data_IF_373523696138
#
_entry.id   IF_373523696138
#
_cell.length_a   1.000
_cell.length_b   1.000
_cell.length_c   1.000
_cell.angle_alpha   90.00
_cell.angle_beta   90.00
_cell.angle_gamma   90.00
#
_symmetry.space_group_name_H-M   'P 1'
#
loop_
_entity.id
_entity.type
_entity.pdbx_description
1 polymer ?
#
# COMPACT_ATOMS: atom_id res chain seq x y z
N UNK A 1 15.30 -15.18 -13.38
CA UNK A 1 16.29 -16.31 -13.95
C UNK A 1 15.70 -16.26 -15.40
N UNK A 2 14.86 -16.42 -16.04
CA UNK A 2 13.89 -16.05 -17.67
C UNK A 2 14.75 -15.20 -18.18
N UNK A 3 15.11 -13.86 -17.71
CA UNK A 3 15.85 -12.73 -18.10
C UNK A 3 17.23 -12.78 -18.14
N UNK A 4 17.81 -13.67 -17.40
CA UNK A 4 19.39 -13.65 -17.73
C UNK A 4 19.65 -14.80 -18.95
N UNK A 5 18.93 -15.49 -18.91
CA UNK A 5 18.67 -16.99 -19.73
C UNK A 5 18.61 -16.06 -21.59
N UNK A 6 17.45 -15.10 -21.48
CA UNK A 6 17.87 -14.70 -22.32
C UNK A 6 18.55 -13.58 -23.42
N UNK A 7 19.13 -12.80 -22.11
CA UNK A 7 20.82 -12.39 -22.00
C UNK A 7 21.97 -12.99 -23.00
N UNK A 8 21.74 -14.52 -22.31
CA UNK A 8 22.52 -15.37 -22.99
C UNK A 8 22.56 -15.66 -24.07
N UNK A 9 21.14 -15.98 -24.66
CA UNK A 9 21.07 -17.11 -25.72
C UNK A 9 20.74 -16.11 -27.00
N UNK A 10 20.39 -14.74 -26.94
CA UNK A 10 20.12 -14.24 -28.40
C UNK A 10 20.49 -12.81 -28.13
N UNK A 11 22.03 -12.37 -28.77
CA UNK A 11 22.42 -11.23 -28.93
C UNK A 11 22.51 -11.18 -30.35
N UNK A 12 21.61 -10.15 -30.90
CA UNK A 12 21.85 -9.49 -32.18
C UNK A 12 22.95 -8.57 -31.74
N UNK A 13 23.60 -8.63 -32.85
CA UNK A 13 24.81 -7.26 -32.51
C UNK A 13 24.34 -6.14 -32.33
N UNK A 14 24.75 -5.27 -31.53
CA UNK A 14 24.44 -3.70 -30.96
C UNK A 14 22.99 -3.75 -30.58
N UNK A 15 22.48 -5.06 -29.80
CA UNK A 15 21.47 -4.94 -29.22
C UNK A 15 21.07 -5.49 -27.60
N UNK A 16 20.85 -4.67 -26.86
CA UNK A 16 20.86 -5.65 -25.46
C UNK A 16 18.74 -5.63 -25.23
N UNK A 17 18.38 -7.14 -24.06
CA UNK A 17 17.52 -7.18 -23.80
C UNK A 17 17.23 -5.53 -22.42
N UNK A 18 16.09 -4.87 -22.22
CA UNK A 18 15.97 -3.97 -21.25
C UNK A 18 14.57 -4.32 -20.82
N UNK A 19 14.38 -3.85 -19.37
CA UNK A 19 12.62 -3.75 -18.73
C UNK A 19 12.85 -2.58 -18.16
N UNK A 20 11.78 -2.55 -17.82
CA UNK A 20 11.26 -0.96 -16.55
C UNK A 20 9.84 -1.21 -16.60
N UNK A 21 9.87 -0.11 -15.74
CA UNK A 21 7.88 0.47 -15.39
C UNK A 21 8.16 1.50 -16.42
N UNK A 22 7.16 2.03 -17.16
CA UNK A 22 6.96 2.64 -18.20
C UNK A 22 6.16 3.66 -17.53
N UNK A 23 6.85 5.06 -17.79
CA UNK A 23 6.36 6.54 -17.55
C UNK A 23 6.04 7.05 -18.45
N UNK A 24 4.71 7.28 -19.30
CA UNK A 24 4.55 8.27 -20.36
C UNK A 24 4.40 9.45 -19.45
N UNK A 25 5.49 10.61 -20.73
CA UNK A 25 4.99 12.00 -20.29
C UNK A 25 3.96 12.55 -21.23
N UNK A 26 3.89 13.76 -20.39
CA UNK A 26 2.59 14.88 -21.45
C UNK A 26 2.62 14.84 -22.82
N UNK A 27 4.15 14.63 -23.78
CA UNK A 27 4.23 14.59 -24.94
C UNK A 27 4.02 13.06 -25.52
N UNK A 28 3.58 12.01 -24.84
CA UNK A 28 3.28 11.33 -25.30
C UNK A 28 4.29 9.95 -25.62
N UNK A 29 5.31 10.04 -25.81
CA UNK A 29 6.67 9.57 -25.69
C UNK A 29 7.12 9.30 -23.91
N UNK A 30 7.76 7.97 -23.57
CA UNK A 30 8.27 7.81 -22.23
C UNK A 30 9.01 7.18 -22.41
N UNK A 31 9.35 6.72 -20.60
CA UNK A 31 10.57 6.07 -20.44
C UNK A 31 10.14 4.72 -19.84
N UNK A 32 11.24 3.43 -19.69
CA UNK A 32 11.36 2.62 -19.04
C UNK A 32 12.07 2.61 -17.68
N UNK A 33 12.04 2.88 -16.66
CA UNK A 33 12.12 3.37 -15.45
C UNK A 33 13.21 2.17 -14.85
N UNK A 34 14.10 2.10 -14.55
CA UNK A 34 15.24 0.85 -14.18
C UNK A 34 15.26 0.84 -13.00
N UNK A 35 15.40 2.01 -12.24
CA UNK A 35 16.01 2.32 -10.73
C UNK A 35 14.56 1.97 -10.01
N UNK A 36 15.12 1.12 -9.03
CA UNK A 36 14.51 0.47 -7.90
C UNK A 36 13.16 1.56 -7.25
N UNK A 37 13.70 2.84 -6.81
CA UNK A 37 13.14 3.82 -6.70
C UNK A 37 11.78 4.46 -7.95
N UNK A 38 11.98 4.18 -9.09
CA UNK A 38 11.51 4.62 -10.37
C UNK A 38 12.12 6.17 -10.21
N UNK A 39 13.29 6.31 -10.16
CA UNK A 39 14.22 8.21 -10.52
C UNK A 39 14.25 7.99 -11.58
N UNK A 40 14.58 9.04 -12.30
CA UNK A 40 15.21 9.18 -13.31
C UNK A 40 16.40 8.94 -13.35
N UNK A 41 16.91 8.10 -14.45
CA UNK A 41 18.26 7.65 -14.44
C UNK A 41 18.96 7.69 -16.01
N UNK A 42 19.74 7.68 -16.08
CA UNK A 42 20.77 7.32 -17.33
C UNK A 42 20.85 6.23 -18.21
N UNK A 43 20.30 5.08 -17.43
CA UNK A 43 19.78 3.63 -17.77
C UNK A 43 18.52 3.54 -17.66
N UNK A 44 17.98 4.43 -17.89
CA UNK A 44 15.87 4.76 -18.21
C UNK A 44 16.40 4.18 -20.03
N UNK A 45 15.62 3.95 -20.96
CA UNK A 45 15.32 3.16 -21.96
C UNK A 45 13.84 4.47 -22.53
N UNK A 46 14.16 4.84 -23.43
CA UNK A 46 13.09 5.52 -24.08
C UNK A 46 12.22 5.02 -25.26
N UNK A 47 11.05 5.27 -25.11
CA UNK A 47 10.08 3.99 -25.61
C UNK A 47 9.11 5.46 -26.12
N UNK A 48 9.20 5.32 -28.08
CA UNK A 48 8.71 6.13 -28.79
C UNK A 48 6.72 6.14 -28.63
N UNK A 49 6.47 7.32 -29.29
CA UNK A 49 5.20 7.16 -29.01
C UNK A 49 3.99 6.21 -29.81
N UNK A 50 4.96 5.94 -31.17
CA UNK A 50 4.37 5.25 -31.83
C UNK A 50 4.00 3.55 -31.64
N UNK A 51 4.84 2.99 -30.82
CA UNK A 51 5.22 1.83 -30.16
C UNK A 51 4.07 1.88 -28.48
N UNK A 52 4.26 2.90 -28.27
CA UNK A 52 2.93 3.11 -26.77
C UNK A 52 1.65 3.29 -27.40
N UNK A 53 1.00 3.83 -28.78
CA UNK A 53 -0.02 3.55 -29.61
C UNK A 53 0.19 2.14 -30.04
N UNK A 54 0.99 1.58 -30.61
CA UNK A 54 0.95 0.36 -31.43
C UNK A 54 0.64 -0.48 -30.45
N UNK A 55 0.92 -0.87 -29.05
CA UNK A 55 0.65 -1.67 -28.30
C UNK A 55 -0.39 -1.29 -27.26
N UNK A 56 -1.07 -0.59 -27.21
CA UNK A 56 -1.47 -0.06 -26.56
C UNK A 56 -0.92 0.00 -24.57
N UNK A 57 0.18 0.73 -24.73
CA UNK A 57 0.84 0.81 -23.62
C UNK A 57 0.35 1.95 -22.80
N UNK A 58 0.40 1.75 -21.38
CA UNK A 58 -0.03 3.03 -20.26
C UNK A 58 1.08 3.02 -19.25
N UNK A 59 1.16 3.80 -18.46
CA UNK A 59 1.65 4.10 -17.66
C UNK A 59 1.62 3.35 -16.34
N UNK A 60 2.59 2.59 -15.83
CA UNK A 60 2.56 1.48 -14.49
C UNK A 60 3.13 0.47 -15.62
N UNK A 61 2.72 -0.31 -16.73
CA UNK A 61 3.44 -1.23 -17.59
C UNK A 61 4.81 -1.82 -16.82
N UNK A 62 4.80 -3.21 -16.83
CA UNK A 62 6.29 -3.24 -17.09
C UNK A 62 6.63 -3.92 -17.98
N UNK A 63 7.49 -3.32 -18.96
CA UNK A 63 7.51 -3.35 -20.46
C UNK A 63 9.15 -4.20 -20.79
N UNK A 64 8.95 -5.29 -21.48
CA UNK A 64 10.04 -5.85 -21.39
C UNK A 64 10.28 -6.01 -23.21
N UNK A 65 11.66 -6.02 -23.66
CA UNK A 65 11.85 -6.07 -25.24
C UNK A 65 13.63 -5.47 -25.63
N UNK A 66 13.80 -5.32 -26.55
CA UNK A 66 14.88 -5.29 -27.27
C UNK A 66 15.40 -3.88 -27.02
N UNK A 67 16.27 -3.02 -26.63
CA UNK A 67 16.70 -1.84 -26.91
C UNK A 67 18.05 -1.51 -27.88
N UNK A 68 18.41 -0.86 -28.28
CA UNK A 68 19.56 -0.49 -28.68
C UNK A 68 20.26 0.91 -28.34
N UNK A 69 21.77 1.26 -28.42
CA UNK A 69 22.54 1.97 -27.46
C UNK A 69 22.07 3.11 -28.20
N UNK A 70 22.34 4.12 -27.33
CA UNK A 70 22.59 6.13 -27.64
C UNK A 70 23.27 5.97 -29.23
N UNK A 71 22.52 6.99 -29.65
CA UNK A 71 23.12 7.07 -31.34
C UNK A 71 23.96 8.55 -30.94
N UNK A 72 25.01 8.82 -31.84
CA UNK A 72 25.64 9.86 -31.30
C UNK A 72 24.46 11.82 -31.41
N UNK A 73 24.65 11.93 -30.08
CA UNK A 73 23.47 13.21 -30.05
C UNK A 73 22.65 12.45 -29.21
N UNK A 74 22.37 11.10 -28.81
CA UNK A 74 21.42 10.84 -28.17
C UNK A 74 21.86 10.41 -26.49
N UNK A 75 20.88 10.03 -25.00
CA UNK A 75 21.51 10.20 -23.69
C UNK A 75 21.09 9.12 -23.64
N UNK A 76 20.09 8.25 -24.36
CA UNK A 76 19.24 7.17 -23.76
C UNK A 76 19.03 6.40 -25.18
N UNK A 77 19.61 4.75 -23.97
CA UNK A 77 18.75 3.79 -24.99
C UNK A 77 17.32 3.82 -25.66
N UNK A 78 17.46 3.21 -26.75
CA UNK A 78 16.11 3.53 -27.42
C UNK A 78 15.31 2.15 -27.28
N UNK A 79 14.41 1.83 -26.98
CA UNK A 79 13.46 0.80 -27.46
C UNK A 79 13.20 0.19 -29.03
N UNK A 80 13.69 -0.54 -29.36
CA UNK A 80 13.47 -0.88 -30.46
C UNK A 80 11.93 -1.77 -30.89
N UNK A 81 12.17 -2.95 -30.19
CA UNK A 81 11.10 -4.25 -30.38
C UNK A 81 10.41 -4.33 -28.69
N UNK A 82 9.17 -4.40 -28.35
CA UNK A 82 8.17 -4.83 -27.68
C UNK A 82 7.89 -6.23 -27.28
N UNK A 83 8.61 -6.90 -26.91
CA UNK A 83 8.04 -8.43 -26.17
C UNK A 83 7.36 -9.20 -25.42
N UNK A 84 7.39 -8.37 -24.33
CA UNK A 84 6.14 -8.61 -23.72
C UNK A 84 6.09 -7.28 -22.73
N UNK A 85 4.53 -7.58 -22.08
CA UNK A 85 4.29 -6.11 -21.02
C UNK A 85 3.21 -7.17 -19.81
N UNK A 86 3.79 -6.72 -18.62
CA UNK A 86 3.37 -7.81 -17.75
C UNK A 86 3.53 -8.95 -17.63
N UNK A 87 4.30 -9.10 -18.26
CA UNK A 87 4.57 -10.70 -18.35
C UNK A 87 3.72 -11.80 -19.55
N UNK A 88 2.96 -10.95 -20.03
CA UNK A 88 2.20 -11.22 -21.06
C UNK A 88 2.84 -10.73 -22.30
N UNK A 89 2.57 -11.57 -23.51
CA UNK A 89 2.83 -11.25 -25.24
C UNK A 89 1.94 -9.97 -25.58
N UNK A 90 3.29 -9.30 -26.08
CA UNK A 90 3.12 -7.77 -26.79
C UNK A 90 1.56 -7.61 -27.18
N UNK A 91 1.65 -8.57 -28.39
CA UNK A 91 0.24 -8.81 -29.30
C UNK A 91 -1.23 -8.92 -28.77
N UNK A 92 -1.05 -9.47 -27.19
CA UNK A 92 -2.40 -9.96 -26.31
C UNK A 92 -2.66 -8.97 -25.76
N UNK A 93 -1.62 -7.89 -25.38
CA UNK A 93 -2.23 -6.35 -24.25
C UNK A 93 -3.28 -5.60 -24.53
N UNK A 94 -3.77 -5.97 -25.68
CA UNK A 94 -4.63 -4.63 -26.59
C UNK A 94 -6.27 -4.94 -25.99
N UNK A 95 -6.47 -6.06 -25.47
CA UNK A 95 -7.60 -6.98 -25.20
C UNK A 95 -8.33 -6.80 -23.59
N UNK A 96 -7.31 -6.00 -22.67
CA UNK A 96 -7.50 -5.62 -21.21
C UNK A 96 -7.99 -4.74 -20.71
N UNK A 97 -9.07 -5.08 -19.76
CA UNK A 97 -10.14 -3.79 -19.79
C UNK A 97 -9.56 -3.00 -18.81
N UNK A 98 -9.73 -1.87 -18.82
CA UNK A 98 -9.39 -0.81 -17.89
C UNK A 98 -9.75 -0.75 -16.46
N UNK A 99 -8.54 -0.25 -15.61
CA UNK A 99 -8.74 -0.36 -14.25
C UNK A 99 -10.30 0.31 -13.70
N UNK A 100 -10.66 1.63 -14.39
CA UNK A 100 -11.81 2.19 -13.81
C UNK A 100 -13.08 1.89 -14.53
N UNK A 101 -12.92 0.64 -15.66
CA UNK A 101 -14.30 -0.46 -16.04
C UNK A 101 -14.52 -1.53 -15.49
N UNK A 102 -13.33 -1.58 -14.34
CA UNK A 102 -13.55 -2.92 -13.37
C UNK A 102 -14.71 -2.88 -12.65
N UNK A 103 -15.75 -4.11 -12.29
CA UNK A 103 -16.98 -3.88 -11.15
C UNK A 103 -16.49 -3.69 -9.62
N UNK A 104 -16.58 -2.46 -9.12
CA UNK A 104 -16.18 -2.51 -7.27
C UNK A 104 -17.08 -3.47 -6.56
N UNK A 105 -16.43 -4.03 -5.34
CA UNK A 105 -17.44 -4.93 -4.60
C UNK A 105 -16.47 -4.49 -2.77
N UNK A 106 -17.26 -5.05 -2.54
CA UNK A 106 -16.80 -4.76 -0.76
C UNK A 106 -15.61 -5.68 -0.33
N UNK A 107 -14.56 -5.45 0.48
CA UNK A 107 -13.86 -6.58 0.66
C UNK A 107 -14.26 -7.87 1.46
N UNK A 108 -14.40 -9.04 1.31
CA UNK A 108 -15.01 -9.91 1.37
C UNK A 108 -14.06 -10.94 1.59
N UNK A 109 -12.91 -11.04 1.32
CA UNK A 109 -11.89 -11.95 1.83
C UNK A 109 -11.19 -11.42 2.58
N UNK A 110 -10.51 -12.10 3.41
CA UNK A 110 -9.69 -11.65 4.76
C UNK A 110 -8.09 -11.60 4.35
N UNK A 111 -7.20 -10.75 4.61
CA UNK A 111 -5.67 -11.08 4.72
C UNK A 111 -5.70 -11.16 6.53
N UNK A 112 -5.43 -12.28 6.39
CA UNK A 112 -4.90 -12.50 8.01
C UNK A 112 -3.40 -12.65 8.14
N UNK A 113 -3.18 -11.94 9.48
CA UNK A 113 -2.37 -11.02 10.04
C UNK A 113 -1.89 -11.99 10.90
N UNK A 114 -2.40 -12.93 11.55
CA UNK A 114 -1.97 -14.05 12.27
C UNK A 114 -1.17 -14.83 12.10
N UNK A 115 0.30 -14.73 12.27
CA UNK A 115 1.39 -15.87 11.86
C UNK A 115 1.81 -16.54 13.10
N UNK A 116 2.50 -16.15 13.93
CA UNK A 116 2.85 -16.74 14.96
C UNK A 116 2.30 -16.61 16.20
N UNK A 117 2.26 -17.32 17.49
CA UNK A 117 1.77 -16.96 18.91
C UNK A 117 2.44 -15.57 19.59
N UNK A 118 3.49 -15.28 19.25
CA UNK A 118 3.90 -14.08 19.68
C UNK A 118 3.78 -13.03 18.60
N UNK A 119 3.20 -12.85 17.31
CA UNK A 119 2.72 -12.30 16.58
C UNK A 119 1.53 -11.56 17.26
N UNK A 120 1.69 -11.06 18.28
CA UNK A 120 0.60 -10.07 19.23
C UNK A 120 -0.18 -8.87 18.71
N UNK A 121 0.62 -8.02 17.80
CA UNK A 121 0.08 -7.00 16.64
C UNK A 121 -0.59 -7.52 15.35
N UNK A 122 -0.54 -8.78 14.58
CA UNK A 122 -1.15 -9.30 13.73
C UNK A 122 -2.70 -9.91 14.26
N UNK A 123 -2.65 -10.88 15.89
CA UNK A 123 -3.67 -11.20 16.37
C UNK A 123 -4.59 -10.35 17.16
N UNK A 124 -4.10 -9.26 17.27
CA UNK A 124 -4.94 -8.30 17.44
C UNK A 124 -5.74 -7.39 16.36
N UNK A 125 -4.96 -7.23 15.20
CA UNK A 125 -5.75 -6.60 13.48
C UNK A 125 -6.52 -7.74 13.49
N UNK A 126 -6.73 -8.86 13.41
CA UNK A 126 -7.48 -9.89 13.40
C UNK A 126 -8.56 -9.98 13.80
N UNK A 127 -8.42 -10.04 15.12
CA UNK A 127 -9.54 -9.84 15.93
C UNK A 127 -10.65 -8.59 16.18
N UNK A 128 -9.97 -7.10 15.63
CA UNK A 128 -10.21 -6.19 16.31
C UNK A 128 -10.61 -4.89 15.27
N UNK A 129 -9.29 -4.91 13.91
CA UNK A 129 -9.90 -4.42 12.88
C UNK A 129 -9.30 -5.14 11.42
N UNK A 130 -9.49 -6.14 11.27
CA UNK A 130 -9.58 -7.17 10.35
C UNK A 130 -9.66 -6.44 8.51
N UNK A 131 -8.27 -6.72 8.13
CA UNK A 131 -7.94 -6.16 6.80
C UNK A 131 -8.78 -6.78 5.54
N UNK A 132 -9.45 -6.45 4.59
CA UNK A 132 -9.51 -7.32 3.84
C UNK A 132 -9.12 -7.17 2.48
N UNK A 133 -9.00 -7.80 1.40
CA UNK A 133 -8.60 -7.38 -0.11
C UNK A 133 -9.47 -6.47 -0.49
N UNK A 134 -9.16 -5.62 -1.08
CA UNK A 134 -9.88 -4.24 -1.54
C UNK A 134 -9.98 -2.94 -0.54
N UNK A 135 -9.56 -3.62 0.89
CA UNK A 135 -9.20 -2.54 1.75
C UNK A 135 -9.21 -0.83 1.78
N UNK A 136 -9.80 0.22 2.24
CA UNK A 136 -9.05 1.26 2.33
C UNK A 136 -8.82 1.48 3.85
N UNK A 137 -7.60 1.02 4.14
CA UNK A 137 -7.03 0.70 5.55
C UNK A 137 -6.45 2.04 6.08
N UNK A 138 -6.60 2.95 7.38
CA UNK A 138 -6.45 3.90 8.07
C UNK A 138 -5.57 3.70 9.24
N UNK A 139 -4.24 3.84 9.01
CA UNK A 139 -3.35 3.57 10.01
C UNK A 139 -3.21 5.12 11.45
N UNK A 140 -4.21 5.49 11.95
CA UNK A 140 -3.75 6.70 12.58
C UNK A 140 -2.84 6.84 14.15
N UNK A 141 -1.78 7.00 13.44
CA UNK A 141 -0.57 7.40 14.29
C UNK A 141 -0.42 8.66 15.02
N UNK A 142 -0.16 8.91 16.19
CA UNK A 142 0.89 9.82 17.04
C UNK A 142 2.27 9.53 16.82
N UNK A 143 3.51 10.71 16.58
CA UNK A 143 4.62 10.51 16.73
C UNK A 143 4.60 9.38 17.69
N UNK A 144 6.09 8.71 17.44
CA UNK A 144 6.32 7.59 18.29
C UNK A 144 5.55 6.87 18.80
N UNK A 145 4.43 6.04 18.36
CA UNK A 145 3.55 4.80 18.68
C UNK A 145 3.84 3.66 18.58
N UNK A 146 4.82 3.93 17.41
CA UNK A 146 5.10 2.54 17.09
C UNK A 146 4.91 2.04 15.85
N UNK A 147 4.25 3.31 14.99
CA UNK A 147 3.81 2.70 13.46
C UNK A 147 4.48 1.99 12.77
N UNK A 148 6.01 2.36 12.44
CA UNK A 148 7.15 1.64 11.53
C UNK A 148 6.83 0.45 12.16
N UNK A 149 6.67 -0.15 13.17
CA UNK A 149 7.17 -1.47 13.86
C UNK A 149 6.26 -1.97 13.26
N UNK A 150 4.53 -1.80 13.25
CA UNK A 150 3.23 -2.26 13.28
C UNK A 150 3.21 -2.40 11.48
N UNK A 151 4.06 -1.32 10.70
CA UNK A 151 3.95 -2.02 9.04
C UNK A 151 4.86 -2.89 8.58
N UNK A 152 5.67 -2.65 9.70
CA UNK A 152 6.42 -4.10 9.34
C UNK A 152 6.13 -5.39 9.67
N UNK A 153 5.47 -5.31 10.92
CA UNK A 153 4.55 -6.61 11.00
C UNK A 153 3.29 -7.23 9.86
N UNK A 154 2.77 -5.77 9.53
CA UNK A 154 1.29 -5.73 8.74
C UNK A 154 2.73 -6.61 7.34
N UNK A 155 3.56 -5.97 6.95
CA UNK A 155 3.95 -6.71 5.53
C UNK A 155 4.63 -7.98 5.99
N UNK A 156 5.02 -8.18 6.77
CA UNK A 156 5.70 -9.45 6.95
C UNK A 156 4.93 -10.59 7.21
N UNK A 157 3.65 -10.24 7.74
CA UNK A 157 2.32 -11.27 7.78
C UNK A 157 1.51 -11.69 6.08
N UNK A 158 1.33 -10.40 5.59
CA UNK A 158 0.91 -10.64 3.98
C UNK A 158 1.91 -11.39 3.09
N UNK A 159 3.53 -11.52 3.65
CA UNK A 159 4.10 -11.96 2.78
C UNK A 159 4.42 -13.23 3.21
N UNK A 160 3.86 -13.81 4.73
CA UNK A 160 3.86 -14.75 4.91
C UNK A 160 2.65 -16.09 4.58
N UNK A 161 1.85 -15.14 4.78
CA UNK A 161 0.37 -16.02 4.83
C UNK A 161 -0.58 -15.73 3.19
N UNK A 162 -0.04 -14.82 2.92
CA UNK A 162 -0.15 -15.05 1.63
C UNK A 162 0.51 -14.46 0.15
N UNK A 163 1.32 -15.42 -0.17
CA UNK A 163 2.75 -15.45 -1.12
C UNK A 163 2.36 -15.29 -2.43
N UNK A 164 0.38 -15.27 -2.46
CA UNK A 164 0.52 -14.55 -4.08
C UNK A 164 0.01 -13.44 -4.07
N UNK A 165 0.25 -12.22 -2.79
CA UNK A 165 -0.26 -10.91 -3.24
C UNK A 165 0.85 -10.27 -3.54
N UNK A 166 1.22 -9.80 -4.55
CA UNK A 166 2.19 -8.31 -5.05
C UNK A 166 1.74 -7.10 -4.06
N UNK A 167 2.55 -7.05 -2.98
CA UNK A 167 3.28 -6.22 -1.89
C UNK A 167 4.13 -5.22 -2.39
N UNK A 168 3.36 -3.88 -2.63
CA UNK A 168 4.00 -2.32 -2.78
C UNK A 168 4.38 -1.71 -1.38
N UNK A 169 5.09 -1.25 -0.86
CA UNK A 169 5.47 -0.22 -0.08
C UNK A 169 5.95 1.13 -0.44
N UNK A 170 5.65 1.80 -0.26
CA UNK A 170 5.66 3.95 -0.92
C UNK A 170 6.14 4.04 0.54
N UNK A 171 7.20 5.02 0.42
CA UNK A 171 7.77 5.70 1.68
C UNK A 171 7.82 7.20 0.48
N UNK A 172 6.65 8.21 1.52
CA UNK A 172 6.73 9.20 0.49
C UNK A 172 7.52 10.26 2.12
N UNK A 173 8.30 11.33 1.67
CA UNK A 173 8.73 11.93 2.72
C UNK A 173 9.71 11.83 3.89
N UNK A 174 9.98 9.91 3.91
CA UNK A 174 10.62 9.05 5.21
C UNK A 174 12.09 9.58 5.06
N UNK A 175 12.84 9.51 6.13
CA UNK A 175 14.30 9.07 6.40
C UNK A 175 14.84 8.19 5.31
N UNK A 176 16.41 8.41 4.67
CA UNK A 176 16.43 7.16 4.42
C UNK A 176 17.54 6.01 4.85
N UNK A 177 17.34 6.10 6.41
CA UNK A 177 17.48 5.21 7.57
C UNK A 177 16.44 4.46 7.93
N UNK A 178 15.50 4.82 7.69
CA UNK A 178 13.99 4.11 7.55
C UNK A 178 13.49 3.86 6.77
N UNK A 179 14.19 4.24 5.09
CA UNK A 179 14.26 3.01 4.35
C UNK A 179 14.21 2.13 3.96
N UNK A 180 16.04 2.14 4.64
CA UNK A 180 17.55 1.20 4.63
C UNK A 180 16.47 -0.15 5.35
N UNK A 181 15.79 0.76 6.51
CA UNK A 181 15.50 -0.80 7.34
C UNK A 181 14.44 -1.46 7.01
N UNK A 182 13.19 -0.92 6.20
CA UNK A 182 12.22 -1.11 5.85
C UNK A 182 12.56 -1.93 4.80
N UNK A 183 13.53 -1.93 3.88
CA UNK A 183 14.31 -2.79 2.89
C UNK A 183 14.82 -4.08 3.34
N UNK A 184 15.55 -4.12 4.50
CA UNK A 184 16.40 -4.87 5.02
C UNK A 184 14.77 -6.05 5.81
N UNK A 185 14.10 -6.09 6.20
CA UNK A 185 13.22 -5.83 7.16
C UNK A 185 12.15 -6.44 6.53
N UNK A 186 11.39 -6.26 5.16
CA UNK A 186 10.47 -6.59 4.43
C UNK A 186 10.82 -7.44 3.10
N UNK A 187 9.90 -8.38 3.41
CA UNK A 187 9.75 -9.00 1.88
C UNK A 187 8.61 -8.75 0.73
N UNK A 188 9.22 -7.64 0.27
CA UNK A 188 8.30 -6.90 -0.94
C UNK A 188 8.82 -5.85 -1.52
N UNK A 189 8.26 -5.45 -2.42
CA UNK A 189 8.99 -3.75 -3.30
C UNK A 189 8.51 -2.65 -2.82
N UNK A 190 9.94 -2.15 -2.07
CA UNK A 190 9.97 -1.20 -1.47
C UNK A 190 10.45 0.46 -2.36
N UNK A 191 9.97 1.13 -2.78
CA UNK A 191 9.69 1.99 -3.59
C UNK A 191 10.27 3.05 -2.29
N UNK A 192 10.61 4.30 -2.51
CA UNK A 192 10.79 5.60 -1.63
C UNK A 192 11.34 6.65 -2.51
N UNK A 193 10.69 7.87 -1.91
CA UNK A 193 11.25 9.28 -2.26
C UNK A 193 11.29 10.03 -1.51
N UNK A 194 12.78 10.20 -0.72
CA UNK A 194 13.02 10.57 0.90
C UNK A 194 13.39 11.92 1.09
N UNK A 195 13.14 12.78 1.89
CA UNK A 195 12.91 13.81 2.28
C UNK A 195 13.75 15.09 1.42
N UNK A 196 14.80 14.82 1.30
CA UNK A 196 15.83 15.03 1.07
C UNK A 196 15.40 15.62 -0.90
N UNK A 197 14.65 14.83 -1.38
CA UNK A 197 13.79 15.08 -2.66
C UNK A 197 12.71 16.07 -3.28
N UNK A 198 12.75 16.46 -4.32
CA UNK A 198 11.75 18.14 -4.13
C UNK A 198 10.34 17.11 -4.47
N UNK A 199 9.16 17.77 -3.19
CA UNK A 199 8.11 17.60 -3.82
C UNK A 199 7.23 16.74 -5.19
N UNK A 200 7.95 17.54 -6.06
CA UNK A 200 7.33 16.97 -7.59
C UNK A 200 7.69 15.38 -7.49
N UNK A 201 8.92 15.29 -7.00
CA UNK A 201 9.12 13.60 -7.10
C UNK A 201 8.29 13.07 -6.03
N UNK A 202 7.97 13.50 -5.27
CA UNK A 202 6.93 12.54 -4.02
C UNK A 202 5.99 12.27 -4.73
N UNK A 203 5.08 13.24 -5.74
CA UNK A 203 3.72 13.19 -6.17
C UNK A 203 4.06 12.02 -7.67
N UNK A 204 5.24 12.54 -7.95
CA UNK A 204 5.48 11.23 -9.38
C UNK A 204 5.76 9.98 -9.16
N UNK A 205 6.57 9.78 -8.04
CA UNK A 205 6.66 8.29 -8.13
C UNK A 205 5.65 7.62 -7.06
N UNK A 206 4.87 8.29 -6.41
CA UNK A 206 3.10 7.86 -5.62
C UNK A 206 2.16 7.90 -7.20
N UNK A 207 2.13 8.78 -8.29
CA UNK A 207 1.11 8.49 -9.50
C UNK A 207 1.49 6.76 -9.92
N UNK A 208 3.01 7.07 -10.30
CA UNK A 208 3.59 5.93 -10.65
C UNK A 208 3.57 4.92 -10.25
N UNK A 209 3.49 4.24 -9.28
CA UNK A 209 3.14 3.34 -8.09
C UNK A 209 1.70 3.05 -8.27
N UNK A 210 0.95 3.88 -7.76
CA UNK A 210 -0.76 3.46 -8.37
C UNK A 210 -0.93 3.42 -9.87
N UNK A 211 -0.32 3.49 -10.89
CA UNK A 211 -0.81 2.92 -12.12
C UNK A 211 0.12 1.70 -11.96
N UNK A 212 1.00 1.42 -11.90
CA UNK A 212 1.81 -0.10 -11.80
C UNK A 212 0.92 -1.03 -10.66
N UNK A 213 0.42 -0.53 -9.88
CA UNK A 213 -1.09 -1.21 -9.11
C UNK A 213 -1.85 -1.80 -9.70
N UNK A 214 -2.31 -0.71 -10.69
CA UNK A 214 -3.95 -0.91 -11.06
C UNK A 214 -3.22 -1.59 -12.50
N UNK A 215 -2.49 -1.57 -13.11
CA UNK A 215 -1.96 -2.72 -14.00
C UNK A 215 -1.73 -3.86 -13.64
N UNK A 216 -1.42 -4.63 -12.13
CA UNK A 216 -1.15 -5.48 -11.34
C UNK A 216 -2.93 -6.39 -11.19
N UNK A 217 -4.20 -5.51 -10.87
CA UNK A 217 -4.76 -5.69 -10.74
C UNK A 217 -6.01 -6.22 -11.88
N UNK A 218 -5.64 -5.25 -13.25
CA UNK A 218 -6.70 -5.56 -14.31
C UNK A 218 -5.61 -7.15 -14.74
N UNK A 219 -5.22 -7.60 -14.63
CA UNK A 219 -4.25 -9.00 -14.71
C UNK A 219 -4.90 -9.91 -13.67
N UNK A 220 -5.86 -9.48 -12.77
CA UNK A 220 -6.41 -10.79 -11.76
C UNK A 220 -5.52 -10.51 -10.68
N UNK A 221 -4.49 -10.05 -10.54
CA UNK A 221 -3.78 -9.98 -9.46
C UNK A 221 -4.25 -9.06 -7.73
N UNK A 222 -4.09 -9.60 -6.46
CA UNK A 222 -4.60 -9.07 -5.38
C UNK A 222 -3.00 -8.04 -5.36
N UNK A 223 -3.08 -7.12 -5.09
CA UNK A 223 -2.25 -5.84 -4.78
C UNK A 223 -2.16 -5.25 -3.63
N UNK A 224 -1.31 -5.33 -2.50
CA UNK A 224 -1.19 -4.38 -0.85
C UNK A 224 0.21 -3.32 -1.10
N UNK A 225 -1.21 -2.05 -1.16
CA UNK A 225 0.24 -0.86 -1.23
C UNK A 225 -0.03 -1.15 0.59
N UNK A 226 1.47 -0.40 0.89
CA UNK A 226 1.59 0.10 2.35
C UNK A 226 2.45 1.58 1.94
N UNK A 227 1.46 2.41 2.05
CA UNK A 227 1.78 4.07 1.93
C UNK A 227 1.66 4.64 3.34
N UNK A 228 3.42 4.78 3.32
CA UNK A 228 3.90 6.01 4.68
C UNK A 228 4.81 6.96 4.36
N UNK A 229 3.85 8.31 4.58
CA UNK A 229 2.70 8.66 4.66
C UNK A 229 1.98 9.46 3.62
N UNK A 230 0.29 8.88 4.19
CA UNK A 230 -0.37 10.08 3.56
C UNK A 230 -0.85 11.36 3.86
N UNK A 231 -0.21 11.84 5.13
CA UNK A 231 -0.18 13.38 5.59
C UNK A 231 0.62 13.84 5.06
N UNK A 232 1.96 13.26 4.59
CA UNK A 232 3.42 13.54 3.89
C UNK A 232 2.83 13.99 2.56
N UNK A 233 2.36 12.72 1.61
CA UNK A 233 1.99 13.06 0.79
C UNK A 233 0.72 13.79 0.33
N UNK A 234 -0.29 14.22 1.36
CA UNK A 234 -0.67 15.73 1.51
C UNK A 234 -0.06 16.79 1.26
N UNK A 235 1.11 16.69 2.21
CA UNK A 235 1.92 17.72 2.43
C UNK A 235 2.52 18.09 1.28
N UNK A 236 3.20 17.12 0.38
CA UNK A 236 3.53 17.40 -0.83
C UNK A 236 2.75 17.75 -1.71
N UNK A 237 1.17 17.24 -2.02
CA UNK A 237 0.18 17.68 -2.77
C UNK A 237 0.39 18.83 -2.68
N UNK A 238 -0.13 19.86 -1.54
CA UNK A 238 -0.34 21.30 -1.21
C UNK A 238 1.13 22.06 -1.72
N UNK A 239 2.22 21.72 -1.58
CA UNK A 239 3.56 22.39 -2.40
C UNK A 239 3.41 22.10 -3.61
N UNK A 240 2.77 21.13 -4.25
CA UNK A 240 2.80 21.51 -5.86
C UNK A 240 1.61 21.63 -6.48
N UNK A 241 0.93 21.74 -5.97
CA UNK A 241 -0.79 22.33 -6.23
C UNK A 241 -0.70 23.63 -6.64
N UNK A 242 -0.85 24.28 -7.77
CA UNK A 242 -1.22 25.44 -8.24
C UNK A 242 -2.81 26.20 -7.27
N UNK A 243 -1.79 27.37 -6.77
CA UNK A 243 -3.23 28.00 -5.50
C UNK A 243 -4.75 27.82 -6.37
N UNK A 244 -5.73 27.85 -5.86
CA UNK A 244 -7.29 27.49 -6.10
C UNK A 244 -7.69 28.83 -5.71
N UNK A 245 -7.30 29.57 -5.37
CA UNK A 245 -7.72 30.70 -4.60
C UNK A 245 -8.42 30.54 -3.17
N UNK A 246 -8.98 29.58 -2.78
CA UNK A 246 -9.18 29.25 -1.52
C UNK A 246 -8.44 28.15 -0.96
N UNK A 247 -8.39 28.24 0.67
CA UNK A 247 -7.38 27.89 1.90
C UNK A 247 -8.49 26.97 3.24
N UNK A 248 -8.19 26.34 3.60
CA UNK A 248 -8.97 25.87 4.16
C UNK A 248 -8.30 25.69 5.33
N UNK A 249 -8.42 25.25 6.97
CA UNK A 249 -7.23 25.28 7.92
C UNK A 249 -5.93 25.29 7.87
N UNK A 250 -4.78 25.68 8.41
CA UNK A 250 -3.72 24.92 8.49
C UNK A 250 -3.31 25.42 7.47
N UNK A 251 -3.26 26.29 5.96
CA UNK A 251 -2.87 26.46 4.99
C UNK A 251 -3.09 25.57 3.92
N UNK A 252 -4.35 24.44 3.67
CA UNK A 252 -3.97 23.61 2.79
C UNK A 252 -5.12 23.99 1.63
N UNK A 253 -4.33 23.58 0.61
CA UNK A 253 -5.76 24.06 -0.49
C UNK A 253 -6.60 23.07 -0.93
N UNK A 254 -7.82 23.02 -1.09
CA UNK A 254 -9.19 21.92 -1.20
C UNK A 254 -8.23 21.18 -2.98
N UNK A 255 -7.89 22.18 -3.28
CA UNK A 255 -7.48 20.95 -4.64
C UNK A 255 -6.17 19.77 -4.59
N UNK A 256 -5.27 20.28 -3.53
CA UNK A 256 -4.08 19.68 -2.90
C UNK A 256 -4.81 18.07 -2.86
N UNK A 257 -5.71 18.26 -1.95
CA UNK A 257 -6.38 17.31 -1.61
C UNK A 257 -6.75 15.80 -2.98
N UNK A 258 -7.15 15.94 -3.94
CA UNK A 258 -7.59 15.30 -5.16
C UNK A 258 -6.67 14.48 -5.52
N UNK A 259 -5.07 14.49 -5.76
CA UNK A 259 -4.31 13.34 -5.78
C UNK A 259 -4.10 12.77 -4.79
N UNK A 260 -4.07 12.95 -3.84
CA UNK A 260 -3.87 12.14 -2.43
C UNK A 260 -5.53 11.39 -2.15
N UNK A 261 -6.19 11.87 -2.55
CA UNK A 261 -7.75 11.29 -2.27
C UNK A 261 -8.05 10.12 -3.36
N UNK A 262 -7.60 10.22 -5.09
CA UNK A 262 -7.56 9.34 -5.85
C UNK A 262 -6.96 8.07 -5.69
N UNK A 263 -5.46 8.57 -5.31
CA UNK A 263 -4.59 7.19 -4.67
C UNK A 263 -5.30 6.30 -3.35
N UNK A 264 -6.06 7.06 -2.60
CA UNK A 264 -6.58 6.37 -1.44
C UNK A 264 -7.78 5.36 -1.70
N UNK A 265 -8.34 6.75 -2.51
CA UNK A 265 -9.95 5.74 -3.05
C UNK A 265 -9.64 4.92 -4.18
N UNK A 266 -8.84 4.70 -4.94
CA UNK A 266 -8.23 3.73 -5.85
C UNK A 266 -8.66 2.16 -5.51
N UNK A 267 -8.35 1.78 -3.97
CA UNK A 267 -8.57 0.63 -2.78
C UNK A 267 -9.86 0.00 -3.75
N UNK A 268 -10.37 -0.73 -4.31
CA UNK A 268 -11.33 -1.58 -4.12
C UNK A 268 -10.73 -2.96 -4.39
N UNK A 269 -11.76 -4.17 -3.76
CA UNK A 269 -12.20 -5.36 -4.46
C UNK A 269 -12.91 -5.47 -5.35
N UNK A 270 -12.59 -6.43 -6.48
CA UNK A 270 -13.00 -6.71 -7.83
C UNK A 270 -13.58 -8.10 -8.30
N UNK A 271 -14.86 -7.69 -9.21
CA UNK A 271 -16.09 -8.94 -9.49
C UNK A 271 -15.28 -9.90 -10.45
N UNK A 272 -14.49 -9.01 -11.61
CA UNK A 272 -13.58 -9.73 -12.19
C UNK A 272 -12.49 -10.29 -12.01
N UNK A 273 -12.02 -9.93 -10.76
CA UNK A 273 -10.76 -10.54 -10.15
C UNK A 273 -9.80 -10.09 -9.64
N UNK A 274 -9.07 -10.09 -8.73
CA UNK A 274 -8.14 -9.35 -8.31
C UNK A 274 -8.52 -8.23 -7.41
N UNK A 275 -7.53 -7.20 -6.86
CA UNK A 275 -7.93 -6.54 -5.64
C UNK A 275 -6.88 -5.57 -5.66
N UNK A 276 -7.04 -4.07 -5.04
CA UNK A 276 -5.81 -3.15 -5.12
C UNK A 276 -6.73 -2.78 -3.00
N UNK A 277 -5.86 -3.19 -2.51
CA UNK A 277 -5.74 -2.80 -0.76
C UNK A 277 -4.80 -1.68 -0.73
N UNK A 278 -5.45 -0.45 -0.16
CA UNK A 278 -4.08 0.15 0.46
C UNK A 278 -4.42 0.58 2.03
N UNK A 279 -2.98 0.46 2.44
CA UNK A 279 -3.10 0.41 3.96
C UNK A 279 -2.08 1.82 4.18
N UNK A 280 -2.72 3.02 4.74
CA UNK A 280 -2.21 4.01 4.38
C UNK A 280 -1.81 4.80 5.64
N UNK A 281 -0.78 5.09 6.65
CA UNK A 281 -0.58 5.82 7.40
C UNK A 281 -0.81 7.10 7.66
N UNK A 282 -1.25 7.99 8.80
CA UNK A 282 -2.03 9.23 8.99
C UNK A 282 -1.57 9.52 10.47
N UNK A 283 -0.81 10.88 10.34
CA UNK A 283 0.23 11.37 11.37
C UNK A 283 -0.94 12.30 12.07
N UNK A 284 -1.12 11.98 13.22
CA UNK A 284 -2.43 13.26 14.33
C UNK A 284 -1.45 13.33 15.32
N UNK A 285 -1.76 14.47 16.38
CA UNK A 285 -0.90 14.95 17.33
C UNK A 285 0.73 15.58 17.42
N UNK A 286 0.35 16.03 15.62
CA UNK A 286 2.08 16.99 15.51
C UNK A 286 1.96 18.11 15.77
N UNK A 287 1.10 18.60 16.24
CA UNK A 287 1.09 20.37 16.55
C UNK A 287 0.71 20.98 15.26
N UNK A 288 0.25 20.61 13.84
CA UNK A 288 0.06 20.82 12.94
C UNK A 288 -0.76 20.82 12.25
N UNK A 289 -1.83 22.03 12.15
CA UNK A 289 -3.33 21.98 11.88
C UNK A 289 -3.58 21.58 10.76
N UNK A 290 -2.58 21.76 9.51
CA UNK A 290 -2.45 20.70 8.38
C UNK A 290 -2.64 19.64 8.29
N UNK A 291 -2.13 18.73 9.43
CA UNK A 291 -2.18 17.37 9.35
C UNK A 291 -3.33 16.60 10.05
N UNK A 292 -3.86 17.96 10.92
CA UNK A 292 -5.52 17.67 11.72
C UNK A 292 -6.58 17.39 10.11
N UNK A 293 -6.43 18.43 10.03
CA UNK A 293 -7.06 18.94 8.13
C UNK A 293 -6.79 17.48 6.94
N UNK A 294 -5.44 17.03 6.82
CA UNK A 294 -5.63 15.82 6.17
C UNK A 294 -6.18 15.12 7.18
N UNK A 295 -6.16 14.63 7.90
CA UNK A 295 -6.41 13.51 8.89
C UNK A 295 -8.35 13.45 8.96
N UNK A 296 -8.92 14.12 8.87
CA UNK A 296 -10.33 15.07 8.92
C UNK A 296 -10.64 14.07 7.83
N UNK A 297 -10.15 14.88 6.44
CA UNK A 297 -10.51 14.25 5.33
C UNK A 297 -10.32 12.91 4.55
N UNK A 298 -9.46 12.47 5.07
CA UNK A 298 -9.10 10.87 5.07
C UNK A 298 -9.89 9.72 5.41
N UNK A 299 -10.17 10.48 6.78
CA UNK A 299 -10.96 9.85 7.87
C UNK A 299 -12.77 8.90 7.00
N UNK A 300 -13.23 10.25 6.40
CA UNK A 300 -14.67 9.72 5.86
C UNK A 300 -13.75 8.57 4.96
N UNK A 301 -12.71 9.06 4.15
CA UNK A 301 -12.99 8.39 3.00
C UNK A 301 -12.33 6.57 3.29
N UNK A 302 -11.78 6.41 4.24
CA UNK A 302 -11.59 4.81 4.83
C UNK A 302 -12.89 3.91 5.31
N UNK A 303 -12.25 2.67 5.54
CA UNK A 303 -13.72 1.82 5.26
C UNK A 303 -12.50 1.17 6.91
N UNK A 304 -11.65 1.18 7.57
CA UNK A 304 -10.72 0.59 8.17
C UNK A 304 -9.98 1.68 8.50
N UNK A 305 -10.24 1.86 9.97
CA UNK A 305 -9.66 2.45 11.32
C UNK A 305 -8.34 1.78 11.80
N UNK A 306 -7.13 1.90 12.02
CA UNK A 306 -6.37 1.03 13.15
C UNK A 306 -5.64 2.06 14.23
N UNK A 307 -6.43 2.42 15.15
CA UNK A 307 -5.55 4.18 16.04
C UNK A 307 -4.94 3.62 17.21
N UNK A 308 -3.46 3.85 16.93
CA UNK A 308 -2.41 4.23 18.12
C UNK A 308 -2.82 5.12 18.65
N UNK A 309 -2.72 4.69 20.15
CA UNK A 309 -2.37 5.62 21.47
C UNK A 309 -1.44 5.79 22.04
N UNK A 310 -0.41 7.22 22.12
CA UNK A 310 -0.17 7.77 22.78
C UNK A 310 0.32 7.02 24.22
N UNK A 311 -0.75 7.20 25.09
CA UNK A 311 -0.82 6.43 26.36
C UNK A 311 -0.48 5.45 26.69
N UNK A 312 -0.54 4.75 25.35
CA UNK A 312 0.05 3.16 25.97
C UNK A 312 1.52 3.23 25.48
N UNK A 313 1.76 3.83 24.48
CA UNK A 313 3.19 3.86 23.81
C UNK A 313 3.91 4.56 25.18
N UNK A 314 3.40 5.34 25.54
CA UNK A 314 4.39 6.15 27.11
C UNK A 314 4.85 5.29 28.20
N UNK A 315 3.36 4.43 28.56
CA UNK A 315 3.39 3.54 29.12
C UNK A 315 4.06 2.12 28.73
N UNK A 316 4.89 2.15 27.36
CA UNK A 316 5.30 0.80 26.72
C UNK A 316 4.86 -0.46 26.59
N UNK A 317 3.65 0.00 26.70
CA UNK A 317 2.23 -0.69 26.01
C UNK A 317 2.27 -1.57 24.62
N UNK A 318 2.90 -2.08 24.38
CA UNK A 318 3.18 -2.80 22.55
C UNK A 318 2.24 -4.10 22.14
N UNK A 319 2.17 -3.96 21.39
CA UNK A 319 1.06 -3.28 20.25
C UNK A 319 0.31 -1.94 21.18
N UNK A 320 1.06 -0.93 20.58
CA UNK A 320 -0.20 0.19 21.35
C UNK A 320 -1.49 0.86 20.32
N UNK A 321 -1.89 -0.12 20.03
CA UNK A 321 -3.55 -0.70 19.26
C UNK A 321 -4.51 0.31 20.56
N UNK A 322 -5.44 1.08 20.28
CA UNK A 322 -6.29 1.35 20.76
C UNK A 322 -7.42 0.85 20.33
N UNK A 323 -7.55 -0.54 21.18
CA UNK A 323 -8.92 -1.75 20.89
C UNK A 323 -10.24 -1.31 20.60
N UNK A 324 -10.80 0.03 21.13
CA UNK A 324 -11.64 0.40 21.53
C UNK A 324 -12.32 1.61 20.26
N UNK A 325 -11.01 2.56 19.53
CA UNK A 325 -11.19 3.09 18.70
C UNK A 325 -11.02 2.53 17.44
N UNK A 326 -10.55 1.18 17.47
CA UNK A 326 -10.19 0.31 16.13
C UNK A 326 -11.07 -0.21 15.33
N UNK A 327 -11.81 -0.37 14.10
CA UNK A 327 -12.39 -0.93 14.15
C UNK A 327 -12.52 -1.30 12.46
N UNK A 328 -13.08 -2.31 11.41
CA UNK A 328 -13.59 -2.34 10.24
C UNK A 328 -14.97 -1.66 9.74
N UNK A 329 -15.63 -1.25 8.94
CA UNK A 329 -16.80 -1.36 8.64
C UNK A 329 -17.11 -2.63 7.51
N UNK A 330 -18.37 -2.97 8.06
CA UNK A 330 -19.02 -4.66 7.12
C UNK A 330 -17.70 -5.26 7.68
N UNK A 331 -16.96 -5.90 8.79
CA UNK A 331 -16.28 -6.57 8.93
C UNK A 331 -17.15 -8.52 9.10
N UNK A 332 -18.68 -8.14 8.72
CA UNK A 332 -19.41 -9.24 8.81
C UNK A 332 -18.96 -9.93 7.26
N UNK A 333 -18.54 -9.35 6.47
CA UNK A 333 -18.40 -9.93 5.63
C UNK A 333 -17.05 -10.86 5.10
N UNK A 334 -15.88 -10.71 6.32
CA UNK A 334 -14.50 -10.68 6.41
C UNK A 334 -14.37 -12.12 7.57
N UNK A 335 -16.02 -12.17 8.26
CA UNK A 335 -15.41 -13.86 9.12
C UNK A 335 -16.57 -14.91 9.16
N UNK A 336 -16.19 -15.91 9.17
CA UNK A 336 -17.14 -16.95 9.81
C UNK A 336 -18.30 -16.86 10.13
N UNK A 337 -19.66 -16.90 10.15
CA UNK A 337 -20.56 -16.41 11.53
C UNK A 337 -20.45 -16.85 12.67
N UNK A 338 -19.28 -17.85 12.94
CA UNK A 338 -19.30 -18.19 14.50
C UNK A 338 -18.41 -17.52 15.36
N UNK A 339 -17.60 -17.58 13.90
CA UNK A 339 -15.73 -16.34 14.42
C UNK A 339 -16.80 -14.85 14.75
N UNK A 340 -17.45 -14.52 14.06
CA UNK A 340 -17.85 -13.04 14.08
C UNK A 340 -18.60 -12.77 15.16
N UNK A 341 -19.66 -13.69 16.33
CA UNK A 341 -20.57 -13.56 16.84
C UNK A 341 -19.37 -13.69 18.45
N UNK A 342 -18.38 -14.85 18.41
CA UNK A 342 -17.21 -14.47 19.68
C UNK A 342 -16.60 -12.98 19.25
N UNK A 343 -16.52 -12.95 18.61
CA UNK A 343 -15.62 -11.03 18.09
C UNK A 343 -16.79 -10.15 18.51
N UNK A 344 -18.26 -9.94 18.44
CA UNK A 344 -19.07 -9.25 18.93
C UNK A 344 -19.42 -9.14 20.99
N UNK A 345 -18.98 -10.19 21.04
CA UNK A 345 -18.66 -10.72 22.29
C UNK A 345 -17.53 -9.91 22.98
N UNK A 346 -16.16 -10.13 22.21
CA UNK A 346 -15.09 -9.47 22.67
C UNK A 346 -15.29 -8.10 22.86
N UNK A 347 -15.64 -7.92 21.63
CA UNK A 347 -15.82 -6.52 21.63
C UNK A 347 -16.75 -5.80 22.54
N UNK A 348 -17.86 -6.60 23.28
CA UNK A 348 -18.77 -6.16 24.30
C UNK A 348 -17.66 -6.09 25.89
N UNK A 349 -16.95 -7.21 25.93
CA UNK A 349 -16.26 -6.87 26.78
C UNK A 349 -15.52 -6.06 27.17
N UNK A 350 -14.43 -5.78 26.01
CA UNK A 350 -13.61 -4.48 25.52
C UNK A 350 -14.39 -3.34 26.07
N UNK A 351 -15.43 -2.85 25.59
CA UNK A 351 -16.26 -1.60 25.61
C UNK A 351 -16.81 -1.44 26.98
N UNK A 352 -17.28 -2.32 27.77
CA UNK A 352 -17.39 -2.12 29.00
C UNK A 352 -15.99 -1.67 29.80
N UNK A 353 -14.95 -1.63 30.04
CA UNK A 353 -14.16 -1.55 30.65
C UNK A 353 -13.83 -0.03 30.13
N UNK A 354 -13.88 0.76 31.49
CA UNK A 354 -13.13 2.36 31.34
C UNK A 354 -12.44 2.80 31.07
N UNK A 355 -11.59 2.08 31.39
CA UNK A 355 -10.16 2.25 30.94
C UNK A 355 -9.27 1.61 29.90
N UNK A 356 -9.16 2.72 28.70
CA UNK A 356 -8.78 2.11 27.19
C UNK A 356 -7.39 1.02 27.82
N UNK A 357 -6.41 1.82 28.24
CA UNK A 357 -5.19 0.99 28.24
C UNK A 357 -5.62 -0.10 29.22
N UNK A 358 -6.31 -0.02 30.21
CA UNK A 358 -6.49 -1.62 31.20
C UNK A 358 -6.72 -2.79 29.86
N UNK A 359 -7.81 -1.89 29.51
CA UNK A 359 -8.90 -2.88 28.25
C UNK A 359 -7.44 -3.60 27.07
N UNK A 360 -6.89 -2.59 26.96
CA UNK A 360 -5.39 -3.10 26.09
C UNK A 360 -4.66 -4.26 26.30
N UNK A 361 -4.33 -3.71 27.90
CA UNK A 361 -3.32 -4.25 28.27
C UNK A 361 -3.68 -5.81 28.80
N UNK A 362 -4.99 -5.90 29.06
CA UNK A 362 -5.54 -7.39 29.48
C UNK A 362 -5.70 -8.05 28.00
N UNK A 363 -6.06 -7.38 26.90
CA UNK A 363 -6.34 -8.12 25.79
C UNK A 363 -4.67 -8.83 25.43
N UNK A 364 -3.84 -8.27 25.37
CA UNK A 364 -2.59 -8.39 25.25
C UNK A 364 -1.96 -9.60 26.40
N UNK A 365 -2.37 -9.60 26.89
CA UNK A 365 -1.92 -10.62 28.90
C UNK A 365 -3.04 -11.74 28.15
N UNK A 366 -4.31 -11.82 27.82
CA UNK A 366 -4.98 -12.88 27.50
C UNK A 366 -4.28 -13.56 25.88
N UNK A 367 -4.00 -12.87 25.11
CA UNK A 367 -3.39 -13.26 23.65
C UNK A 367 -1.86 -14.04 23.93
N UNK A 368 -1.08 -13.39 25.10
CA UNK A 368 -0.20 -14.42 25.05
C UNK A 368 -0.27 -15.85 25.98
N UNK A 369 -1.68 -15.88 26.69
CA UNK A 369 -1.65 -17.38 27.01
C UNK A 369 -2.08 -18.29 26.20
N UNK A 370 -2.44 -17.76 25.00
CA UNK A 370 -2.74 -18.86 23.80
C UNK A 370 -2.45 -18.72 22.50
N UNK A 371 -1.81 -19.81 21.98
CA UNK A 371 -1.20 -20.19 20.26
C UNK A 371 -1.70 -19.61 19.37
N UNK A 372 -3.45 -19.32 19.77
CA UNK A 372 -3.92 -18.80 18.05
C UNK A 372 -5.28 -17.89 18.52
N UNK A 373 -5.66 -16.90 17.63
CA UNK A 373 -7.05 -16.08 18.08
C UNK A 373 -7.92 -17.14 18.17
N UNK A 374 -7.49 -18.58 17.15
CA UNK A 374 -9.20 -19.89 16.82
C UNK A 374 -9.47 -20.31 18.98
N UNK A 375 -8.41 -20.38 19.28
CA UNK A 375 -8.38 -21.32 20.53
C UNK A 375 -8.45 -19.63 21.60
N UNK A 376 -8.05 -18.38 21.29
CA UNK A 376 -8.58 -17.27 22.45
C UNK A 376 -10.12 -17.37 22.45
N UNK A 377 -10.72 -17.55 21.23
CA UNK A 377 -11.95 -16.88 21.11
C UNK A 377 -12.82 -17.90 21.74
N UNK A 378 -12.81 -19.42 21.29
CA UNK A 378 -12.91 -20.56 22.62
C UNK A 378 -13.46 -20.61 23.41
N UNK A 379 -11.98 -19.27 24.31
CA UNK A 379 -12.30 -19.53 25.44
C UNK A 379 -12.54 -18.13 26.22
N UNK A 380 -13.11 -17.14 25.13
CA UNK A 380 -13.86 -16.27 25.66
C UNK A 380 -15.18 -16.67 25.45
N UNK A 381 -15.89 -17.39 24.35
CA UNK A 381 -17.00 -18.47 24.38
C UNK A 381 -17.47 -19.37 25.32
N UNK A 382 -16.31 -20.10 25.53
CA UNK A 382 -16.69 -21.20 27.53
C UNK A 382 -17.13 -20.33 28.56
N UNK A 383 -16.29 -19.60 28.67
CA UNK A 383 -15.82 -18.40 30.15
C UNK A 383 -17.39 -17.99 30.27
N UNK A 384 -17.87 -17.73 29.06
CA UNK A 384 -19.66 -16.90 28.95
C UNK A 384 -21.00 -17.49 29.07
N UNK A 385 -20.85 -19.29 28.94
CA UNK A 385 -21.43 -19.96 28.80
C UNK A 385 -21.19 -20.56 30.52
N UNK A 386 -20.52 -20.20 31.31
CA UNK A 386 -20.20 -20.48 32.57
C UNK A 386 -20.60 -19.36 33.98
N UNK A 387 -20.75 -18.17 33.36
CA UNK A 387 -21.34 -16.93 33.64
C UNK A 387 -22.52 -16.26 33.66
#
# INVERSE_FOLDING_TARGET
LAYRILQVTNKEPGTEYAWGILEILPDGWGFLRRHPNLQNTNEDVYVSQSQIKRFGLRTGDLVFGMARPPKEGEKYYGLLRVEAVNGIPAESVRARKDFEQLTPLYPNQRLVMETTPDNISGRIIDLIAPIGKGQRALIVAPPKAGKTTLLKSIANSITANHPEVVLLVLLVDERPEEVTDMRRSVRGTVISSTFDEPPENHMRVADLVLERAKRLVEQGKDVVVLLDSLTRFGRASNLTTSPSGRTLSGGLDPAALYRPKRFFGAARNIEEGGSLTVIATCLIDTGSRMDEVIFEEFKGTGNMELVLSRELSERRIFPAIDVKRSGTRHEELLYPKEELMAIWQLRRLLANQEDMVEATEQLIRLLQRTRSNREFLQQVVSRMQTA
#
